data_IF_650807201805
#
_entry.id   IF_650807201805
#
_cell.length_a   1.000
_cell.length_b   1.000
_cell.length_c   1.000
_cell.angle_alpha   90.00
_cell.angle_beta   90.00
_cell.angle_gamma   90.00
#
_symmetry.space_group_name_H-M   'P 1'
#
loop_
_entity.id
_entity.type
_entity.pdbx_description
1 polymer ?
#
# COMPACT_ATOMS: atom_id res chain seq x y z
N UNK A 1 -18.67 13.26 -10.36
CA UNK A 1 -18.73 11.93 -10.59
C UNK A 1 -18.64 11.29 -9.25
N UNK A 2 -19.24 9.69 -8.69
CA UNK A 2 -18.84 9.15 -8.10
C UNK A 2 -17.52 7.97 -8.51
N UNK A 3 -16.67 8.53 -8.25
CA UNK A 3 -15.50 7.35 -9.07
C UNK A 3 -15.84 5.83 -8.54
N UNK A 4 -16.09 4.53 -9.26
CA UNK A 4 -16.68 3.41 -9.31
C UNK A 4 -15.01 2.99 -7.90
N UNK A 5 -15.25 2.06 -6.90
CA UNK A 5 -14.27 1.73 -6.04
C UNK A 5 -13.22 0.56 -7.29
N UNK A 6 -14.00 -0.44 -8.26
CA UNK A 6 -14.03 -0.96 -9.12
C UNK A 6 -12.50 -0.45 -10.06
N UNK A 7 -12.77 0.75 -10.33
CA UNK A 7 -11.76 1.47 -11.13
C UNK A 7 -10.40 2.32 -10.41
N UNK A 8 -10.10 1.46 -9.19
CA UNK A 8 -9.07 1.85 -8.29
C UNK A 8 -7.98 0.82 -8.20
N UNK A 9 -8.77 -0.67 -8.14
CA UNK A 9 -8.33 -1.78 -7.88
C UNK A 9 -7.90 -2.51 -9.23
N UNK A 10 -6.20 -3.30 -9.09
CA UNK A 10 -5.78 -4.22 -10.21
C UNK A 10 -6.98 -5.05 -10.77
N UNK A 11 -6.88 -4.91 -11.93
CA UNK A 11 -7.81 -6.00 -12.74
C UNK A 11 -7.10 -7.68 -12.72
N UNK A 12 -7.81 -9.39 -12.28
CA UNK A 12 -6.54 -9.94 -13.15
C UNK A 12 -7.25 -9.97 -14.56
N UNK A 13 -5.91 -10.73 -15.29
CA UNK A 13 -5.85 -10.86 -17.06
C UNK A 13 -7.16 -11.03 -17.27
N UNK A 14 -7.82 -12.56 -16.48
CA UNK A 14 -8.34 -13.24 -17.07
C UNK A 14 -9.91 -13.04 -17.33
N UNK A 15 -10.02 -11.60 -16.33
CA UNK A 15 -11.49 -10.82 -16.61
C UNK A 15 -11.39 -10.00 -17.21
N UNK A 16 -10.30 -9.16 -17.57
CA UNK A 16 -9.66 -7.97 -18.86
C UNK A 16 -9.71 -9.12 -20.40
N UNK A 17 -8.89 -9.54 -20.20
CA UNK A 17 -8.38 -10.49 -21.86
C UNK A 17 -7.99 -11.60 -21.49
N UNK A 18 -9.06 -12.98 -21.26
CA UNK A 18 -8.34 -13.85 -20.84
C UNK A 18 -7.81 -14.78 -22.12
N UNK A 19 -7.84 -14.31 -23.08
CA UNK A 19 -7.04 -15.34 -24.81
C UNK A 19 -5.75 -14.01 -25.00
N UNK A 20 -4.98 -12.94 -24.06
CA UNK A 20 -4.26 -12.40 -24.62
C UNK A 20 -3.08 -12.95 -24.73
N UNK A 21 -2.58 -12.50 -25.74
CA UNK A 21 -0.93 -12.69 -25.71
C UNK A 21 0.04 -11.89 -24.53
N UNK A 22 1.09 -12.75 -23.80
CA UNK A 22 1.64 -11.88 -22.97
C UNK A 22 3.09 -12.65 -22.93
N UNK A 23 3.69 -10.88 -22.83
CA UNK A 23 5.37 -11.27 -23.00
C UNK A 23 6.12 -10.94 -21.45
N UNK A 24 7.06 -10.89 -21.03
CA UNK A 24 7.75 -11.08 -19.75
C UNK A 24 9.49 -11.06 -19.64
N UNK A 25 9.69 -9.92 -19.34
CA UNK A 25 11.80 -10.22 -19.38
C UNK A 25 12.32 -9.28 -20.05
N UNK A 26 11.01 -8.48 -21.13
CA UNK A 26 11.64 -7.95 -22.33
C UNK A 26 12.36 -5.86 -21.59
N UNK A 27 13.54 -5.97 -21.47
CA UNK A 27 14.22 -4.65 -21.65
C UNK A 27 13.25 -3.62 -21.95
N UNK A 28 12.54 -3.16 -23.18
CA UNK A 28 12.38 -2.82 -24.24
C UNK A 28 10.64 -2.26 -23.23
N UNK A 29 10.18 -3.14 -22.59
CA UNK A 29 8.73 -2.96 -22.40
C UNK A 29 7.73 -1.59 -22.05
N UNK A 30 8.92 -1.04 -20.85
CA UNK A 30 8.86 0.45 -20.64
C UNK A 30 9.30 1.59 -21.47
N UNK A 31 10.30 1.55 -22.34
CA UNK A 31 10.69 2.23 -23.35
C UNK A 31 9.57 2.52 -24.04
N UNK A 32 9.01 1.08 -24.86
CA UNK A 32 7.52 1.40 -25.69
C UNK A 32 6.58 2.20 -24.91
N UNK A 33 6.23 1.85 -23.84
CA UNK A 33 5.09 2.49 -22.93
C UNK A 33 5.91 4.17 -21.82
N UNK A 34 6.58 4.91 -22.44
CA UNK A 34 7.10 6.06 -22.14
C UNK A 34 6.02 6.97 -20.99
N UNK A 35 4.86 6.78 -21.56
CA UNK A 35 4.02 7.78 -20.45
C UNK A 35 3.63 6.78 -19.56
N UNK A 36 3.38 5.47 -19.13
CA UNK A 36 3.25 4.54 -18.18
C UNK A 36 4.64 4.46 -17.38
N UNK A 37 5.46 4.72 -17.59
CA UNK A 37 6.75 4.26 -17.07
C UNK A 37 6.99 5.81 -16.24
N UNK A 38 6.32 7.04 -16.33
CA UNK A 38 6.57 7.99 -15.92
C UNK A 38 5.56 8.00 -14.86
N UNK A 39 4.52 7.77 -14.95
CA UNK A 39 3.18 7.37 -14.11
C UNK A 39 4.01 6.63 -13.02
N UNK A 40 4.18 5.60 -13.17
CA UNK A 40 4.90 4.67 -12.28
C UNK A 40 6.00 4.77 -11.34
N UNK A 41 6.92 5.49 -12.06
CA UNK A 41 8.17 6.00 -11.72
C UNK A 41 7.32 7.38 -10.35
N UNK A 42 6.83 8.35 -10.85
CA UNK A 42 6.08 9.03 -10.06
C UNK A 42 5.57 8.50 -8.73
N UNK A 43 4.27 7.54 -9.16
CA UNK A 43 4.10 7.10 -7.87
C UNK A 43 5.17 6.10 -7.02
N UNK A 44 6.21 6.06 -7.28
CA UNK A 44 7.22 5.21 -6.40
C UNK A 44 8.06 6.50 -5.59
N UNK A 45 7.94 7.74 -6.63
CA UNK A 45 8.84 8.80 -6.26
C UNK A 45 7.57 9.07 -4.81
N UNK A 46 6.66 9.78 -5.42
CA UNK A 46 5.59 10.19 -4.34
C UNK A 46 5.63 8.87 -2.89
N UNK A 47 6.11 7.59 -2.68
CA UNK A 47 6.19 6.88 -1.82
C UNK A 47 7.35 7.53 -0.99
N UNK A 48 8.21 7.93 -1.40
CA UNK A 48 9.51 8.00 -0.64
C UNK A 48 9.40 9.83 0.25
N UNK A 49 8.54 10.56 -0.38
CA UNK A 49 7.76 11.34 0.64
C UNK A 49 7.29 11.00 1.94
N UNK A 50 6.14 9.77 1.48
CA UNK A 50 5.32 9.57 2.74
C UNK A 50 6.62 8.68 3.72
N UNK A 51 7.46 8.36 3.42
CA UNK A 51 8.54 7.54 4.35
C UNK A 51 9.04 8.55 5.07
N UNK A 52 9.31 9.41 4.50
CA UNK A 52 9.72 11.13 4.92
C UNK A 52 9.02 11.28 6.35
N UNK A 53 7.84 11.50 5.81
CA UNK A 53 6.58 11.68 6.87
C UNK A 53 6.13 10.87 8.19
N UNK A 54 6.96 9.33 7.31
CA UNK A 54 6.52 8.61 8.53
C UNK A 54 8.01 8.74 9.43
N UNK A 55 8.90 8.87 9.22
CA UNK A 55 9.96 8.78 9.54
C UNK A 55 9.49 9.81 10.85
N UNK A 56 9.49 11.43 10.32
CA UNK A 56 9.19 12.27 10.83
C UNK A 56 8.06 12.68 12.29
N UNK A 57 6.94 11.75 11.65
CA UNK A 57 6.09 11.55 12.68
C UNK A 57 6.41 10.38 13.51
N UNK A 58 7.54 9.35 13.64
CA UNK A 58 8.21 8.77 15.02
C UNK A 58 9.05 9.76 15.83
N UNK A 59 9.66 10.78 15.24
CA UNK A 59 9.92 11.47 15.83
C UNK A 59 9.34 12.26 16.52
N UNK A 60 7.95 12.63 16.18
CA UNK A 60 7.21 13.99 16.99
C UNK A 60 6.10 12.86 18.27
N UNK A 61 6.33 11.61 17.43
CA UNK A 61 5.47 10.09 18.96
C UNK A 61 6.55 10.16 19.83
N UNK A 62 7.72 10.20 19.80
CA UNK A 62 8.44 9.85 20.71
C UNK A 62 9.45 11.16 21.58
N UNK A 63 8.63 13.10 20.98
CA UNK A 63 8.94 13.49 21.96
C UNK A 63 10.56 13.59 21.82
N UNK A 64 11.30 13.10 20.80
CA UNK A 64 12.74 12.70 21.25
C UNK A 64 13.98 13.43 20.38
N UNK A 65 15.09 13.70 20.89
CA UNK A 65 16.03 13.86 19.81
C UNK A 65 15.71 13.32 18.08
N UNK A 66 14.93 14.35 17.38
CA UNK A 66 15.45 14.03 15.68
C UNK A 66 16.18 13.35 15.60
N UNK A 67 17.54 13.40 15.30
CA UNK A 67 18.38 12.29 15.07
C UNK A 67 18.36 11.05 15.15
N UNK A 68 17.96 10.76 17.03
CA UNK A 68 17.79 9.25 17.37
C UNK A 68 16.60 8.79 16.17
N UNK A 69 15.64 9.61 16.01
CA UNK A 69 14.31 9.07 15.06
C UNK A 69 14.59 8.70 14.29
N UNK A 70 15.28 9.62 13.51
CA UNK A 70 15.70 9.65 11.94
C UNK A 70 16.35 7.75 12.11
N UNK A 71 17.94 7.80 12.73
CA UNK A 71 18.38 6.86 13.01
C UNK A 71 18.01 5.59 13.14
N UNK A 72 16.68 5.49 13.81
CA UNK A 72 16.06 4.53 14.39
C UNK A 72 15.10 4.32 12.75
N UNK A 73 14.11 5.12 12.55
CA UNK A 73 13.47 4.17 11.31
C UNK A 73 14.66 4.32 10.03
N UNK A 74 15.34 4.76 9.74
CA UNK A 74 16.40 4.36 8.84
C UNK A 74 16.92 3.00 8.61
N UNK A 75 17.23 2.68 10.09
CA UNK A 75 18.17 1.28 10.86
C UNK A 75 17.11 0.53 10.52
N UNK A 76 15.45 0.39 10.12
CA UNK A 76 14.83 -0.60 9.93
C UNK A 76 14.53 -0.54 8.09
N UNK A 77 15.16 -1.88 7.71
CA UNK A 77 14.77 -2.16 5.88
C UNK A 77 13.58 -2.61 5.69
N UNK A 78 12.71 -3.11 6.80
CA UNK A 78 11.34 -3.70 6.05
C UNK A 78 10.66 -2.18 6.26
N UNK A 79 9.87 -2.23 5.41
CA UNK A 79 8.31 -1.01 5.36
C UNK A 79 7.54 -1.61 6.67
N UNK A 80 7.02 -2.74 6.00
CA UNK A 80 6.60 -3.52 7.58
C UNK A 80 6.44 -3.16 9.29
N UNK A 81 8.19 -3.72 8.95
CA UNK A 81 9.10 -3.53 10.74
C UNK A 81 8.09 -1.64 11.04
N UNK A 82 8.96 -0.89 9.86
CA UNK A 82 8.50 0.85 10.06
C UNK A 82 7.83 1.46 10.37
N UNK A 83 6.33 0.53 9.99
CA UNK A 83 4.97 1.21 10.75
C UNK A 83 4.59 0.19 11.73
N UNK A 84 5.06 -0.90 11.81
CA UNK A 84 5.32 -1.57 13.76
C UNK A 84 5.74 -0.48 14.21
N UNK A 85 6.54 -0.58 13.82
CA UNK A 85 8.01 0.77 15.36
C UNK A 85 6.90 1.68 15.76
N UNK A 86 6.20 2.42 14.20
CA UNK A 86 5.78 3.56 14.25
C UNK A 86 3.89 3.15 15.49
N UNK A 87 3.42 2.34 14.93
CA UNK A 87 1.95 1.84 15.52
C UNK A 87 2.75 1.51 16.95
N UNK A 88 3.74 0.93 17.43
CA UNK A 88 4.02 0.89 18.86
C UNK A 88 4.55 2.03 19.26
N UNK A 89 5.03 2.95 19.15
CA UNK A 89 5.49 4.05 19.07
C UNK A 89 4.03 5.29 19.77
N UNK A 90 2.87 4.85 18.80
CA UNK A 90 1.81 5.93 19.32
C UNK A 90 0.95 5.21 19.92
N UNK A 91 0.96 3.80 20.25
CA UNK A 91 0.23 2.97 21.94
C UNK A 91 1.37 3.44 22.35
N UNK A 92 2.40 3.81 22.99
CA UNK A 92 3.06 3.75 23.69
C UNK A 92 3.02 5.64 24.31
N UNK A 93 2.48 6.23 23.25
CA UNK A 93 3.10 8.06 23.42
C UNK A 93 1.81 8.57 23.29
N UNK A 94 0.37 7.86 23.13
CA UNK A 94 -1.10 8.74 22.93
C UNK A 94 -2.16 7.88 24.22
N UNK A 95 -3.25 9.01 24.13
CA UNK A 95 -4.00 8.30 25.55
C UNK A 95 -4.57 7.15 24.59
N UNK A 96 -4.73 5.77 25.33
CA UNK A 96 -5.38 4.68 24.91
C UNK A 96 -6.73 4.55 24.30
N UNK A 97 -7.75 6.06 24.39
CA UNK A 97 -8.88 6.60 23.47
C UNK A 97 -8.21 6.77 22.14
N UNK A 98 -7.18 7.94 21.88
CA UNK A 98 -6.91 8.02 20.85
C UNK A 98 -5.84 7.04 19.71
N UNK A 99 -5.61 6.22 20.21
CA UNK A 99 -4.81 4.56 19.70
C UNK A 99 -5.17 4.43 18.58
N UNK A 100 -6.96 3.80 18.31
CA UNK A 100 -7.56 3.33 17.73
C UNK A 100 -7.40 4.29 16.60
N UNK A 101 -7.59 5.41 16.54
CA UNK A 101 -7.28 6.41 14.81
C UNK A 101 -6.18 6.30 14.96
N UNK A 102 -5.20 6.24 15.06
CA UNK A 102 -3.95 6.12 14.67
C UNK A 102 -3.66 4.44 14.03
N UNK A 103 -3.77 3.36 14.83
CA UNK A 103 -3.94 2.20 14.18
C UNK A 103 -4.23 1.75 12.97
N UNK A 104 -5.71 2.16 12.70
CA UNK A 104 -6.86 2.08 11.66
C UNK A 104 -6.47 2.93 10.82
N UNK A 105 -5.47 4.07 10.85
CA UNK A 105 -4.84 5.39 9.83
C UNK A 105 -4.08 4.45 9.36
N UNK A 106 -3.21 3.79 9.74
CA UNK A 106 -1.62 3.32 9.41
C UNK A 106 -2.19 1.78 8.98
N UNK A 107 -3.16 0.90 9.27
CA UNK A 107 -3.73 -0.23 8.44
C UNK A 107 -4.55 0.10 7.39
N UNK A 108 -5.20 1.12 7.29
CA UNK A 108 -6.33 1.14 6.65
C UNK A 108 -6.50 2.35 5.40
N UNK A 109 -5.03 3.00 5.47
CA UNK A 109 -4.91 4.09 4.35
C UNK A 109 -3.78 4.10 4.29
N UNK A 110 -2.57 4.25 5.11
CA UNK A 110 -0.79 4.02 4.79
C UNK A 110 -0.58 2.54 4.24
N UNK A 111 -0.85 1.84 5.23
CA UNK A 111 -0.29 0.18 4.43
C UNK A 111 -0.86 -0.08 3.09
N UNK A 112 -2.33 -0.02 2.41
CA UNK A 112 -2.70 -0.26 1.30
C UNK A 112 -1.96 0.07 0.35
N UNK A 113 -1.49 1.67 0.24
CA UNK A 113 -0.91 2.45 -0.57
C UNK A 113 0.52 2.01 -0.70
N UNK A 114 0.72 1.56 0.41
CA UNK A 114 2.29 0.89 0.43
C UNK A 114 2.48 -0.21 -0.10
N UNK A 115 1.35 -1.25 -0.13
CA UNK A 115 1.63 -2.71 -0.60
C UNK A 115 1.65 -2.32 -2.52
N UNK A 116 0.18 -1.36 -2.92
CA UNK A 116 0.47 -1.03 -4.40
C UNK A 116 1.46 -0.69 -4.73
N UNK A 117 2.30 0.37 -4.08
CA UNK A 117 4.03 0.79 -4.99
C UNK A 117 4.85 -0.30 -4.65
N UNK A 118 4.30 -1.00 -3.39
CA UNK A 118 5.38 -2.59 -3.55
C UNK A 118 5.76 -3.31 -4.64
N UNK A 119 4.23 -3.65 -5.09
CA UNK A 119 4.15 -3.69 -6.28
C UNK A 119 4.52 -3.05 -7.98
N UNK A 120 3.99 -2.33 -7.69
CA UNK A 120 4.73 -1.73 -9.11
C UNK A 120 6.10 -1.43 -8.67
N UNK A 121 7.08 -1.69 -7.91
CA UNK A 121 8.48 -1.24 -7.57
C UNK A 121 8.79 -2.80 -7.84
N UNK A 122 8.54 -3.85 -7.41
CA UNK A 122 9.39 -5.21 -7.14
C UNK A 122 8.35 -6.64 -7.39
N UNK A 123 7.14 -6.54 -8.79
CA UNK A 123 6.94 -7.54 -9.23
C UNK A 123 7.41 -7.36 -10.56
N UNK A 124 7.08 -8.44 -11.51
CA UNK A 124 7.59 -8.98 -12.65
C UNK A 124 6.92 -7.80 -13.74
N UNK A 125 7.64 -7.32 -14.30
CA UNK A 125 6.57 -5.99 -15.72
C UNK A 125 6.39 -6.85 -17.01
N UNK A 126 5.30 -7.16 -17.35
CA UNK A 126 5.07 -7.93 -18.90
C UNK A 126 4.08 -7.00 -19.87
N UNK A 127 4.16 -7.20 -21.11
CA UNK A 127 3.21 -6.38 -21.52
C UNK A 127 2.55 -6.99 -22.66
N UNK A 128 1.67 -7.12 -23.27
CA UNK A 128 0.43 -7.46 -24.11
C UNK A 128 0.09 -6.82 -26.03
N UNK A 129 0.35 -7.44 -26.78
CA UNK A 129 0.17 -6.32 -27.77
C UNK A 129 -1.51 -6.34 -27.92
N UNK A 130 -2.46 -6.98 -27.27
CA UNK A 130 -3.81 -6.73 -27.32
C UNK A 130 -3.96 -6.22 -26.01
N UNK A 131 -3.30 -5.24 -25.74
CA UNK A 131 -3.42 -4.12 -24.23
C UNK A 131 -2.27 -3.08 -24.29
N UNK A 132 -2.15 -2.88 -25.78
CA UNK A 132 -0.76 -1.79 -25.83
C UNK A 132 -1.09 -0.58 -24.77
N UNK A 133 -1.41 -0.29 -23.92
CA UNK A 133 -1.76 0.78 -23.25
C UNK A 133 -1.90 0.46 -21.75
N UNK A 134 -1.45 -0.72 -21.46
CA UNK A 134 -1.20 -1.33 -19.83
C UNK A 134 -0.03 -2.09 -20.04
N UNK A 135 0.30 -1.90 -18.53
CA UNK A 135 1.66 -2.71 -17.99
C UNK A 135 0.90 -4.39 -17.42
N UNK A 136 1.19 -5.45 -17.67
CA UNK A 136 1.06 -6.94 -16.84
C UNK A 136 1.59 -6.65 -15.97
N UNK A 137 1.52 -7.08 -14.46
CA UNK A 137 2.03 -7.06 -13.20
C UNK A 137 2.01 -8.52 -13.03
N UNK A 138 3.10 -9.06 -12.49
CA UNK A 138 2.98 -10.63 -11.82
C UNK A 138 3.81 -10.97 -10.38
N UNK A 139 3.30 -11.96 -9.29
CA UNK A 139 3.80 -11.90 -8.74
C UNK A 139 5.39 -12.44 -9.00
N UNK A 140 6.51 -12.16 -8.15
CA UNK A 140 7.72 -12.77 -8.77
C UNK A 140 7.97 -14.39 -8.58
N UNK A 141 6.74 -14.83 -7.58
CA UNK A 141 7.01 -16.19 -7.44
C UNK A 141 6.13 -16.98 -8.68
N UNK A 142 4.96 -16.17 -8.87
CA UNK A 142 4.25 -17.27 -10.18
C UNK A 142 5.44 -16.89 -11.06
N UNK A 143 6.13 -15.85 -11.60
CA UNK A 143 7.16 -15.79 -12.72
C UNK A 143 7.84 -16.35 -12.07
N UNK A 144 8.60 -16.91 -11.17
CA UNK A 144 9.48 -17.98 -11.25
C UNK A 144 8.75 -19.19 -10.92
N UNK A 145 7.96 -19.69 -10.58
CA UNK A 145 7.17 -20.55 -11.23
C UNK A 145 6.72 -21.08 -12.94
N UNK A 146 6.82 -20.42 -13.25
CA UNK A 146 6.40 -20.23 -15.00
C UNK A 146 8.08 -20.64 -15.66
N UNK A 147 8.64 -19.99 -15.00
CA UNK A 147 10.01 -20.08 -15.42
C UNK A 147 10.97 -20.92 -14.93
N UNK A 148 10.44 -21.95 -13.98
CA UNK A 148 11.32 -23.33 -13.44
C UNK A 148 9.81 -24.13 -14.49
N UNK A 149 9.33 -24.46 -14.50
CA UNK A 149 8.29 -25.23 -15.62
C UNK A 149 8.65 -25.18 -17.28
N UNK A 150 9.13 -23.95 -17.54
CA UNK A 150 9.98 -23.69 -18.77
C UNK A 150 10.96 -24.34 -18.94
N UNK A 151 12.16 -24.08 -18.26
CA UNK A 151 13.37 -24.97 -17.99
C UNK A 151 13.39 -26.32 -17.72
N UNK A 152 11.95 -27.43 -17.39
CA UNK A 152 11.66 -28.90 -17.26
C UNK A 152 11.41 -29.07 -18.52
N UNK A 153 9.94 -28.24 -18.87
CA UNK A 153 9.45 -28.58 -20.28
C UNK A 153 10.41 -28.77 -21.69
N UNK A 154 10.86 -27.52 -22.04
CA UNK A 154 11.61 -26.53 -22.94
C UNK A 154 12.53 -26.39 -23.11
N UNK A 155 14.12 -26.94 -23.03
CA UNK A 155 14.76 -26.23 -22.18
C UNK A 155 15.90 -25.79 -22.95
N UNK A 156 16.66 -24.84 -22.50
CA UNK A 156 17.02 -24.45 -23.96
C UNK A 156 16.07 -23.17 -24.80
N UNK A 157 15.20 -23.35 -24.91
CA UNK A 157 14.20 -22.22 -25.34
C UNK A 157 13.96 -21.04 -24.91
N UNK A 158 14.36 -19.92 -25.42
CA UNK A 158 14.23 -18.08 -24.80
C UNK A 158 12.51 -17.84 -25.10
N UNK A 159 12.38 -17.69 -24.65
CA UNK A 159 10.78 -17.44 -24.42
C UNK A 159 9.87 -18.48 -24.34
N UNK A 160 10.05 -19.48 -23.68
CA UNK A 160 9.13 -20.64 -23.96
C UNK A 160 7.94 -20.84 -23.47
N UNK A 161 6.69 -21.12 -24.66
CA UNK A 161 5.58 -20.94 -24.62
C UNK A 161 4.71 -21.79 -22.99
N UNK A 162 4.67 -21.34 -21.74
CA UNK A 162 4.22 -22.07 -20.58
C UNK A 162 2.92 -21.46 -20.20
N UNK A 163 2.39 -22.39 -20.28
CA UNK A 163 0.53 -21.77 -19.57
C UNK A 163 0.38 -20.75 -18.47
N UNK A 164 0.25 -19.88 -18.29
CA UNK A 164 -0.29 -18.82 -17.48
C UNK A 164 -1.32 -18.43 -17.13
N UNK A 165 -1.00 -18.78 -15.76
CA UNK A 165 -2.63 -18.47 -15.17
C UNK A 165 -3.21 -17.04 -14.61
N UNK A 166 -3.95 -16.98 -15.70
CA UNK A 166 -4.41 -15.25 -15.86
C UNK A 166 -5.47 -14.44 -14.86
N UNK A 167 -5.37 -15.23 -13.95
CA UNK A 167 -5.83 -14.87 -12.61
C UNK A 167 -5.02 -14.43 -11.69
N UNK A 168 -3.62 -14.53 -11.86
CA UNK A 168 -2.54 -14.18 -10.83
C UNK A 168 -1.78 -13.10 -11.86
N UNK A 169 -2.08 -12.99 -12.79
CA UNK A 169 -1.35 -11.49 -13.60
C UNK A 169 -2.50 -10.60 -13.32
N UNK A 170 -2.47 -9.49 -13.23
CA UNK A 170 -2.74 -8.25 -12.89
C UNK A 170 -2.49 -7.01 -14.42
N UNK A 171 -3.84 -6.24 -14.61
CA UNK A 171 -3.84 -5.44 -16.01
C UNK A 171 -3.56 -4.13 -14.87
N UNK A 172 -2.60 -3.20 -15.10
CA UNK A 172 -1.80 -1.61 -14.62
C UNK A 172 -2.52 -0.94 -15.74
N UNK A 173 -3.54 -0.29 -16.00
CA UNK A 173 -3.85 0.94 -16.83
C UNK A 173 -3.56 2.46 -15.74
N UNK A 174 -3.65 3.27 -16.84
CA UNK A 174 -3.39 4.92 -16.55
C UNK A 174 -4.58 5.38 -15.20
N UNK A 175 -5.88 4.99 -15.36
CA UNK A 175 -6.63 5.38 -14.26
C UNK A 175 -6.31 4.64 -13.28
N UNK A 176 -5.64 3.51 -12.68
CA UNK A 176 -5.22 2.85 -11.14
C UNK A 176 -4.07 3.78 -10.93
N UNK A 177 -3.12 3.91 -11.83
CA UNK A 177 -1.84 4.78 -11.47
C UNK A 177 -2.30 6.20 -11.26
N UNK A 178 -3.21 6.97 -11.68
CA UNK A 178 -3.97 8.18 -11.20
C UNK A 178 -4.03 8.10 -9.75
N UNK A 179 -4.96 7.30 -9.84
CA UNK A 179 -6.02 6.44 -8.58
C UNK A 179 -4.59 6.91 -7.56
N UNK A 180 -3.58 5.98 -7.95
CA UNK A 180 -2.25 5.71 -6.62
C UNK A 180 -1.77 7.02 -6.44
N UNK A 181 -2.06 8.08 -7.62
CA UNK A 181 -1.21 9.14 -7.54
C UNK A 181 -1.89 10.21 -5.84
N UNK A 182 -3.33 9.85 -6.28
CA UNK A 182 -3.85 10.89 -5.81
C UNK A 182 -3.93 10.20 -4.24
N UNK A 183 -4.38 9.15 -4.75
CA UNK A 183 -4.27 8.68 -3.31
C UNK A 183 -3.05 8.86 -2.12
N UNK A 184 -1.81 8.78 -2.89
CA UNK A 184 -0.70 9.50 -2.56
C UNK A 184 -0.55 11.07 -1.80
N UNK A 185 -1.20 11.76 -2.52
CA UNK A 185 -1.01 13.01 -2.23
C UNK A 185 -1.96 13.06 -0.71
N UNK A 186 -3.22 12.40 -0.73
CA UNK A 186 -4.33 12.42 -0.01
C UNK A 186 -3.75 11.78 1.41
N UNK A 187 -2.91 10.77 1.66
CA UNK A 187 -2.55 10.56 2.72
C UNK A 187 -1.19 11.18 3.30
N UNK A 188 -0.47 11.70 2.48
CA UNK A 188 -0.07 12.97 2.56
C UNK A 188 -0.27 13.66 3.31
N UNK A 189 -1.43 14.65 3.11
CA UNK A 189 -2.42 15.24 3.78
C UNK A 189 -2.63 15.05 5.22
N UNK A 190 -3.32 13.54 5.09
CA UNK A 190 -3.50 12.98 6.18
C UNK A 190 -2.36 12.51 7.52
N UNK A 191 -0.95 12.54 6.70
CA UNK A 191 -0.05 11.98 7.88
C UNK A 191 0.38 13.43 8.73
N UNK A 192 0.08 14.79 7.62
CA UNK A 192 0.44 16.02 8.54
C UNK A 192 -0.75 15.78 9.47
N UNK A 193 -1.94 15.72 8.94
CA UNK A 193 -3.23 16.18 10.13
C UNK A 193 -2.66 15.13 11.94
N UNK A 194 -2.39 13.61 11.28
CA UNK A 194 -1.95 12.81 11.99
C UNK A 194 -0.71 13.42 12.87
N UNK A 195 0.36 14.06 12.73
CA UNK A 195 0.92 14.54 13.31
C UNK A 195 0.85 15.65 13.99
N UNK A 196 0.45 16.76 13.37
CA UNK A 196 -0.76 18.22 14.38
C UNK A 196 -1.46 17.55 15.71
N UNK A 197 -1.57 16.49 15.28
CA UNK A 197 -2.99 16.06 16.59
C UNK A 197 -2.14 15.54 17.50
N UNK A 198 -0.63 15.02 17.55
CA UNK A 198 0.84 14.87 18.72
C UNK A 198 1.25 15.80 18.67
N UNK A 199 1.34 16.65 18.28
CA UNK A 199 2.85 17.94 18.52
C UNK A 199 2.55 18.92 19.50
N UNK A 200 3.42 19.09 20.01
CA UNK A 200 3.65 19.52 21.21
C UNK A 200 3.29 20.97 21.37
N UNK A 201 2.80 21.64 20.00
CA UNK A 201 2.80 23.32 19.74
C UNK A 201 1.73 23.62 19.51
N UNK A 202 0.93 22.33 19.61
CA UNK A 202 -0.60 22.39 19.52
C UNK A 202 -1.26 22.29 20.49
N UNK A 203 -2.13 23.55 20.95
CA UNK A 203 -3.19 23.41 22.04
C UNK A 203 -3.55 21.40 22.06
N UNK A 204 -4.41 21.43 22.98
CA UNK A 204 -5.22 20.45 23.81
C UNK A 204 -6.60 20.18 22.95
N UNK A 205 -6.98 21.33 22.57
CA UNK A 205 -8.05 21.87 21.70
C UNK A 205 -7.62 21.98 19.91
N UNK A 206 -6.35 21.65 19.94
CA UNK A 206 -6.14 21.43 18.28
C UNK A 206 -6.26 20.23 18.14
N UNK A 207 -5.04 19.47 19.64
CA UNK A 207 -5.20 18.28 18.73
C UNK A 207 -6.41 17.57 18.92
N UNK A 208 -7.21 17.40 19.37
CA UNK A 208 -8.89 17.15 19.62
C UNK A 208 -9.56 17.50 17.86
N UNK A 209 -9.23 18.87 17.65
CA UNK A 209 -9.73 18.86 16.29
C UNK A 209 -9.07 18.37 15.22
N UNK A 210 -7.69 17.89 15.32
CA UNK A 210 -6.82 16.95 14.41
C UNK A 210 -7.28 15.71 14.30
N UNK A 211 -7.68 15.53 15.44
CA UNK A 211 -7.63 13.80 16.00
C UNK A 211 -9.35 13.68 15.27
N UNK A 212 -10.02 14.54 15.37
CA UNK A 212 -11.46 14.79 15.28
C UNK A 212 -11.55 14.53 13.61
N UNK A 213 -11.23 15.20 13.00
CA UNK A 213 -10.60 15.47 11.41
C UNK A 213 -9.84 14.56 10.88
N UNK A 214 -9.06 13.28 11.47
CA UNK A 214 -8.31 11.98 10.63
C UNK A 214 -9.42 11.03 11.34
N UNK A 215 -10.31 10.90 12.09
CA UNK A 215 -11.67 10.25 12.37
C UNK A 215 -12.76 10.47 11.35
N UNK A 216 -12.51 11.44 10.50
CA UNK A 216 -13.73 11.60 9.69
C UNK A 216 -13.03 11.59 8.18
N UNK A 217 -12.21 11.05 8.13
CA UNK A 217 -11.38 10.18 6.94
C UNK A 217 -12.61 9.11 7.03
N UNK A 218 -13.07 8.90 5.49
CA UNK A 218 -13.98 7.78 4.88
C UNK A 218 -13.11 6.18 5.67
N UNK A 219 -11.85 5.91 5.27
CA UNK A 219 -11.37 4.51 5.71
C UNK A 219 -11.04 4.79 7.08
N UNK A 220 -10.83 5.69 7.80
CA UNK A 220 -10.60 5.89 8.96
C UNK A 220 -11.97 5.49 9.82
N UNK A 221 -13.21 6.06 9.87
CA UNK A 221 -14.35 6.36 9.94
C UNK A 221 -14.69 4.46 9.96
N UNK A 222 -14.56 3.87 8.91
CA UNK A 222 -15.26 2.45 8.34
C UNK A 222 -14.06 1.91 9.32
N UNK A 223 -12.99 1.89 9.31
CA UNK A 223 -12.03 1.12 10.16
C UNK A 223 -12.37 1.36 11.68
N UNK A 224 -12.53 2.27 12.67
CA UNK A 224 -13.42 2.74 13.75
C UNK A 224 -14.45 1.94 14.18
N UNK A 225 -15.66 2.33 13.22
CA UNK A 225 -16.97 1.15 13.00
C UNK A 225 -16.75 -0.23 13.05
N UNK A 226 -16.04 -0.82 12.76
CA UNK A 226 -15.57 -2.27 12.57
C UNK A 226 -15.04 -2.82 14.12
N UNK A 227 -13.92 -1.87 14.16
CA UNK A 227 -13.33 -2.13 15.15
C UNK A 227 -14.34 -2.09 16.71
N UNK A 228 -15.30 -1.39 16.75
CA UNK A 228 -16.44 -0.62 17.73
C UNK A 228 -17.18 -2.16 17.98
N UNK A 229 -17.45 -2.39 16.46
CA UNK A 229 -18.71 -3.67 16.06
C UNK A 229 -17.50 -5.35 16.84
N UNK A 230 -16.95 -5.52 16.27
CA UNK A 230 -15.87 -6.61 16.86
C UNK A 230 -15.63 -6.86 18.29
N UNK A 231 -15.57 -4.99 19.12
CA UNK A 231 -15.53 -5.37 21.02
C UNK A 231 -16.86 -5.51 21.24
N UNK A 232 -17.91 -5.21 20.80
CA UNK A 232 -19.12 -5.53 21.02
C UNK A 232 -19.79 -6.99 20.97
N UNK A 233 -19.10 -7.62 19.40
CA UNK A 233 -19.02 -9.31 19.25
C UNK A 233 -18.75 -10.06 20.62
N UNK A 234 -17.37 -9.27 21.26
CA UNK A 234 -16.64 -10.18 21.93
C UNK A 234 -16.74 -10.14 23.51
N UNK A 235 -17.60 -9.01 23.79
CA UNK A 235 -18.66 -8.46 25.04
C UNK A 235 -19.69 -9.58 25.42
N UNK A 236 -20.34 -9.98 24.32
CA UNK A 236 -21.23 -10.81 24.06
C UNK A 236 -21.21 -11.94 23.87
N UNK A 237 -20.07 -12.72 23.86
CA UNK A 237 -19.76 -13.89 23.86
C UNK A 237 -19.86 -14.55 25.36
N UNK A 238 -20.71 -15.64 25.65
CA UNK A 238 -20.54 -16.06 26.82
C UNK A 238 -18.78 -16.55 27.43
N UNK A 239 -18.96 -16.65 28.52
CA UNK A 239 -18.07 -17.33 29.23
C UNK A 239 -17.59 -18.60 28.39
N UNK A 240 -16.03 -18.85 28.16
CA UNK A 240 -15.76 -20.06 27.16
C UNK A 240 -15.78 -21.45 28.76
N UNK A 241 -16.46 -22.19 28.97
CA UNK A 241 -16.39 -23.37 29.92
C UNK A 241 -15.24 -23.82 30.06
N UNK A 242 -14.40 -23.95 31.68
CA UNK A 242 -13.08 -24.51 31.81
C UNK A 242 -13.15 -26.04 31.10
N UNK A 243 -12.28 -26.21 29.95
CA UNK A 243 -11.95 -27.59 30.25
C UNK A 243 -11.45 -28.16 31.23
#
# INVERSE_FOLDING_TARGET
MPFDEADFAMQPLSRVKPDALVNWGDSTTMAQRPQLAAKICHCITQWSEIEIFLGAFLGVLLHTNHQAAVAMYSGVESRAAQLRLITSAAKASVPPEHFDVFSVFLSAVVRPLMKERDKLAHWSWGYSPDLPDSLLLSDPSHTLENFMLALRTQPGVENAAVPTNFDRVFVVGDSFLDGISKRAATTKTHLRVAMASVWDHNSPKEHAEYLLRLSNVPQVREGLDRLAQGRQKTQEAPPQAPR
#
